data_IF_376710855037
#
_entry.id   IF_376710855037
#
_cell.length_a   1.000
_cell.length_b   1.000
_cell.length_c   1.000
_cell.angle_alpha   90.00
_cell.angle_beta   90.00
_cell.angle_gamma   90.00
#
_symmetry.space_group_name_H-M   'P 1'
#
loop_
_entity.id
_entity.type
_entity.pdbx_description
1 polymer ?
#
# COMPACT_ATOMS: atom_id res chain seq x y z
N UNK A 1 -23.64 39.70 30.38
CA UNK A 1 -24.94 38.96 29.28
C UNK A 1 -23.28 39.16 28.04
N UNK A 2 -22.85 37.70 28.19
CA UNK A 2 -22.07 37.14 27.07
C UNK A 2 -22.79 37.27 25.54
N UNK A 3 -21.38 37.77 24.58
CA UNK A 3 -22.03 37.78 23.13
C UNK A 3 -22.08 36.60 22.43
N UNK A 4 -23.37 36.18 21.90
CA UNK A 4 -23.08 34.82 21.25
C UNK A 4 -22.72 35.27 19.62
N UNK A 5 -22.01 34.72 19.64
CA UNK A 5 -21.30 34.47 18.14
C UNK A 5 -21.97 34.07 17.27
N UNK A 6 -22.45 33.95 15.93
CA UNK A 6 -23.31 33.52 14.90
C UNK A 6 -22.76 33.08 13.93
N UNK A 7 -22.22 31.61 13.71
CA UNK A 7 -21.78 31.15 12.58
C UNK A 7 -23.01 31.56 11.72
N UNK A 8 -22.67 31.98 10.80
CA UNK A 8 -23.40 31.92 9.10
C UNK A 8 -23.44 31.09 7.83
N UNK A 9 -23.43 29.79 8.35
CA UNK A 9 -22.91 29.33 7.17
C UNK A 9 -23.42 27.79 6.42
N UNK A 10 -24.71 27.47 7.10
CA UNK A 10 -25.38 26.16 6.92
C UNK A 10 -26.92 26.63 7.12
N UNK A 11 -27.97 26.89 5.71
CA UNK A 11 -28.98 26.42 5.46
C UNK A 11 -29.67 25.80 4.04
N UNK A 12 -30.44 24.71 4.62
CA UNK A 12 -31.86 24.14 3.99
C UNK A 12 -32.88 23.65 4.80
N UNK A 13 -34.13 23.77 4.63
CA UNK A 13 -35.17 24.66 4.68
C UNK A 13 -36.07 23.47 5.42
N UNK A 14 -35.77 22.81 6.20
CA UNK A 14 -37.00 21.97 7.38
C UNK A 14 -36.16 21.99 8.94
N UNK A 15 -36.83 22.24 9.73
CA UNK A 15 -37.38 22.12 11.33
C UNK A 15 -35.91 21.83 11.81
N UNK A 16 -35.07 23.21 11.74
CA UNK A 16 -33.68 22.97 12.46
C UNK A 16 -33.53 22.65 13.91
N UNK A 17 -33.22 21.93 14.63
CA UNK A 17 -32.93 22.17 16.26
C UNK A 17 -31.87 22.92 16.39
N UNK A 18 -31.80 23.55 17.23
CA UNK A 18 -30.73 24.67 17.67
C UNK A 18 -29.99 24.19 18.96
N UNK A 19 -28.48 23.67 18.65
CA UNK A 19 -27.69 23.39 19.40
C UNK A 19 -27.08 24.29 20.39
N UNK A 20 -26.30 24.05 21.26
CA UNK A 20 -25.57 25.28 21.74
C UNK A 20 -23.65 24.39 22.74
N UNK A 21 -23.04 25.10 21.85
CA UNK A 21 -21.38 24.10 21.89
C UNK A 21 -20.58 25.39 22.23
N UNK A 22 -20.20 25.82 23.78
CA UNK A 22 -19.86 26.71 24.43
C UNK A 22 -20.57 27.94 24.31
N UNK A 23 -20.06 28.99 23.87
CA UNK A 23 -20.82 30.40 23.31
C UNK A 23 -20.94 30.48 21.98
N UNK A 24 -21.10 29.36 21.51
CA UNK A 24 -21.72 29.37 19.70
C UNK A 24 -23.03 28.63 19.79
N UNK A 25 -23.80 29.23 18.83
CA UNK A 25 -25.07 28.34 18.57
C UNK A 25 -25.04 27.85 16.97
N UNK A 26 -25.37 26.78 16.95
CA UNK A 26 -25.94 25.68 15.62
C UNK A 26 -27.14 25.54 15.17
N UNK A 27 -27.44 25.59 13.99
CA UNK A 27 -28.78 25.59 13.54
C UNK A 27 -28.52 24.47 12.80
N UNK A 28 -29.13 22.80 12.79
CA UNK A 28 -28.86 21.97 12.12
C UNK A 28 -29.86 20.92 11.65
N UNK A 29 -30.43 20.21 10.94
CA UNK A 29 -31.29 19.15 10.76
C UNK A 29 -30.91 18.19 11.49
N UNK A 30 -31.81 17.59 12.28
CA UNK A 30 -31.43 16.95 13.66
C UNK A 30 -31.25 15.62 12.52
N UNK A 31 -31.92 15.15 12.05
CA UNK A 31 -31.67 13.76 11.00
C UNK A 31 -30.56 13.72 10.89
N UNK A 32 -29.40 13.99 10.67
CA UNK A 32 -28.17 13.90 10.44
C UNK A 32 -27.45 13.27 11.86
N UNK A 33 -28.10 13.96 12.85
CA UNK A 33 -27.24 13.55 14.37
C UNK A 33 -28.55 12.15 14.72
N UNK A 34 -29.58 12.06 14.11
CA UNK A 34 -30.59 11.25 14.68
C UNK A 34 -30.54 9.77 14.42
N UNK A 35 -29.94 9.65 13.08
CA UNK A 35 -29.18 8.71 12.36
C UNK A 35 -28.08 7.68 12.86
N UNK A 36 -27.48 8.03 14.07
CA UNK A 36 -26.60 8.18 14.74
C UNK A 36 -27.24 7.30 16.08
N UNK A 37 -27.03 6.41 16.81
CA UNK A 37 -27.82 5.82 17.45
C UNK A 37 -26.93 6.29 19.01
N UNK A 38 -27.27 7.79 19.54
CA UNK A 38 -25.94 8.20 20.44
C UNK A 38 -26.43 8.58 21.40
N UNK A 39 -25.55 9.23 22.35
CA UNK A 39 -25.95 9.97 24.01
C UNK A 39 -26.33 11.24 23.56
N UNK A 40 -26.99 11.89 21.99
CA UNK A 40 -27.21 13.12 22.36
C UNK A 40 -28.51 13.46 22.86
N UNK A 41 -28.38 14.70 23.89
CA UNK A 41 -30.17 14.73 24.32
C UNK A 41 -30.97 14.80 23.50
N UNK A 42 -32.28 14.17 23.82
CA UNK A 42 -33.51 14.36 22.75
C UNK A 42 -34.19 15.47 22.73
N UNK A 43 -35.30 16.19 22.07
CA UNK A 43 -35.77 17.29 22.01
C UNK A 43 -36.11 18.20 20.81
N UNK A 44 -36.55 18.96 20.79
CA UNK A 44 -36.67 20.11 20.05
C UNK A 44 -36.22 21.37 20.29
N UNK A 45 -34.56 21.47 20.02
CA UNK A 45 -34.21 22.42 20.40
C UNK A 45 -34.55 23.99 19.83
N UNK A 46 -34.83 25.03 20.66
CA UNK A 46 -35.24 26.10 20.01
C UNK A 46 -34.05 27.02 20.69
N UNK A 47 -34.42 28.51 20.04
CA UNK A 47 -33.54 29.56 20.18
C UNK A 47 -33.40 29.95 21.89
N UNK A 48 -34.77 29.85 22.72
CA UNK A 48 -34.92 30.09 23.76
C UNK A 48 -34.46 28.75 24.75
N UNK A 49 -34.32 28.12 24.35
CA UNK A 49 -34.03 26.85 25.03
C UNK A 49 -33.10 25.47 23.82
N UNK A 50 -31.77 25.91 24.11
CA UNK A 50 -31.06 24.90 22.99
C UNK A 50 -30.62 23.96 23.28
N UNK A 51 -30.62 22.64 23.13
CA UNK A 51 -29.24 21.40 23.42
C UNK A 51 -28.47 22.08 23.47
N UNK A 52 -27.51 22.19 25.04
CA UNK A 52 -26.30 21.98 25.26
C UNK A 52 -25.60 20.89 25.40
N UNK A 53 -24.53 21.18 24.00
CA UNK A 53 -23.38 20.34 23.85
C UNK A 53 -22.23 20.53 25.38
N UNK A 54 -22.41 19.56 25.83
CA UNK A 54 -21.03 19.85 27.01
C UNK A 54 -19.64 19.18 26.63
N UNK A 55 -18.77 19.32 27.03
CA UNK A 55 -17.20 18.64 26.89
C UNK A 55 -16.82 18.96 25.45
N UNK A 56 -17.22 19.40 24.38
CA UNK A 56 -16.85 19.55 23.16
C UNK A 56 -16.75 20.96 22.46
N UNK A 57 -15.33 20.95 21.85
CA UNK A 57 -15.45 23.00 21.40
C UNK A 57 -16.02 23.07 20.20
N UNK A 58 -16.41 24.31 20.04
CA UNK A 58 -16.87 24.77 18.97
C UNK A 58 -16.76 24.13 17.35
N UNK A 59 -15.34 24.39 17.50
CA UNK A 59 -14.40 23.97 16.26
C UNK A 59 -14.71 22.78 15.96
N UNK A 60 -14.30 21.99 16.97
CA UNK A 60 -14.69 20.50 16.87
C UNK A 60 -16.26 20.09 15.78
N UNK A 61 -17.06 20.53 16.85
CA UNK A 61 -18.76 20.42 16.08
C UNK A 61 -18.64 21.12 15.12
N UNK A 62 -18.37 21.81 14.70
CA UNK A 62 -18.36 22.40 12.94
C UNK A 62 -17.79 21.91 12.18
N UNK A 63 -16.44 21.22 12.35
CA UNK A 63 -15.86 20.10 11.31
C UNK A 63 -17.06 18.92 11.45
N UNK A 64 -17.23 18.04 12.66
CA UNK A 64 -18.00 17.24 12.33
C UNK A 64 -19.21 17.53 11.30
N UNK A 65 -19.76 18.95 12.01
CA UNK A 65 -21.16 19.11 10.80
C UNK A 65 -20.73 19.19 9.45
N UNK A 66 -19.74 20.12 9.50
CA UNK A 66 -18.98 20.02 7.65
C UNK A 66 -18.94 18.73 6.77
N UNK A 67 -18.44 17.88 7.72
CA UNK A 67 -18.80 16.22 7.55
C UNK A 67 -19.65 15.93 6.90
N UNK A 68 -20.38 15.72 8.16
CA UNK A 68 -22.17 15.12 7.63
C UNK A 68 -22.87 16.04 6.79
N UNK A 69 -22.66 17.06 6.51
CA UNK A 69 -23.60 17.60 5.52
C UNK A 69 -22.87 17.30 3.98
N UNK A 70 -21.69 17.59 3.82
CA UNK A 70 -21.03 17.28 2.60
C UNK A 70 -20.79 16.34 2.31
N UNK A 71 -20.72 15.31 2.74
CA UNK A 71 -19.78 14.12 2.52
C UNK A 71 -18.72 13.91 2.39
N UNK A 72 -18.24 12.52 2.04
CA UNK A 72 -16.43 12.47 1.61
C UNK A 72 -16.23 13.56 0.65
N UNK A 73 -16.52 13.95 -0.37
CA UNK A 73 -16.02 14.17 -1.52
C UNK A 73 -15.88 15.32 -1.99
N UNK A 74 -15.84 16.64 -1.06
CA UNK A 74 -15.91 18.10 -1.66
C UNK A 74 -14.78 18.99 -1.11
N UNK A 75 -14.58 18.38 0.49
CA UNK A 75 -13.36 19.24 0.82
C UNK A 75 -12.50 18.62 1.79
N UNK A 76 -10.80 17.90 1.41
CA UNK A 76 -10.63 16.93 1.80
C UNK A 76 -10.48 17.41 3.74
N UNK A 77 -10.60 16.47 4.38
CA UNK A 77 -10.13 17.41 5.90
C UNK A 77 -8.56 16.65 6.44
N UNK A 78 -8.19 17.21 7.03
CA UNK A 78 -6.76 17.94 7.73
C UNK A 78 -6.30 16.66 8.61
N UNK A 79 -5.19 16.04 8.78
CA UNK A 79 -4.89 14.84 10.24
C UNK A 79 -6.08 15.53 11.63
N UNK A 80 -5.30 16.91 11.81
CA UNK A 80 -5.89 17.44 12.89
C UNK A 80 -7.75 17.20 12.67
N UNK A 81 -8.64 17.86 11.68
CA UNK A 81 -9.57 17.44 11.79
C UNK A 81 -10.30 16.25 11.77
N UNK A 82 -9.78 15.33 11.15
CA UNK A 82 -9.82 13.73 11.49
C UNK A 82 -9.63 13.47 13.08
N UNK A 83 -9.04 13.69 13.41
CA UNK A 83 -8.81 13.75 15.26
C UNK A 83 -9.84 14.37 15.91
N UNK A 84 -10.19 15.60 15.33
CA UNK A 84 -11.57 16.28 15.67
C UNK A 84 -12.79 15.27 15.86
N UNK A 85 -12.97 15.02 14.56
CA UNK A 85 -13.90 14.03 14.57
C UNK A 85 -14.37 12.78 14.93
N UNK A 86 -13.22 11.99 15.04
CA UNK A 86 -12.82 10.81 15.84
C UNK A 86 -13.31 11.25 17.64
N UNK A 87 -12.66 12.19 18.08
CA UNK A 87 -12.83 13.17 19.58
C UNK A 87 -14.51 13.11 20.14
N UNK A 88 -15.30 13.74 19.13
CA UNK A 88 -16.60 13.98 19.05
C UNK A 88 -17.19 13.27 18.88
N UNK A 89 -16.83 12.09 18.34
CA UNK A 89 -17.91 10.97 17.86
C UNK A 89 -17.74 10.13 18.83
N UNK A 90 -16.53 9.48 19.43
CA UNK A 90 -16.09 8.97 20.58
C UNK A 90 -17.00 9.48 21.08
N UNK A 91 -16.80 11.05 21.89
CA UNK A 91 -17.59 11.32 23.09
C UNK A 91 -18.82 10.78 23.03
N UNK A 92 -19.54 10.82 22.17
CA UNK A 92 -21.55 11.08 21.94
C UNK A 92 -21.71 9.37 21.34
N UNK A 93 -20.95 8.72 21.12
CA UNK A 93 -21.00 6.85 21.09
C UNK A 93 -21.21 7.02 19.50
N UNK A 94 -21.28 7.81 18.13
CA UNK A 94 -21.70 7.75 16.95
C UNK A 94 -20.78 6.99 16.48
N UNK A 95 -21.03 5.49 16.72
CA UNK A 95 -20.18 4.21 16.30
C UNK A 95 -20.45 4.47 14.78
N UNK A 96 -20.90 4.75 13.86
CA UNK A 96 -20.95 4.76 12.61
C UNK A 96 -20.13 5.42 11.51
N UNK A 97 -20.16 6.82 11.92
CA UNK A 97 -19.40 7.65 12.14
C UNK A 97 -17.53 7.65 12.47
N UNK A 98 -17.34 7.11 13.37
CA UNK A 98 -16.42 6.71 14.25
C UNK A 98 -15.95 5.87 13.32
N UNK A 99 -16.15 4.43 13.03
CA UNK A 99 -15.06 3.90 12.19
C UNK A 99 -15.20 4.19 10.85
N UNK A 100 -16.06 5.21 10.42
CA UNK A 100 -15.76 6.14 9.27
C UNK A 100 -14.68 6.47 8.71
N UNK A 101 -14.50 7.73 10.02
CA UNK A 101 -13.66 8.55 10.37
C UNK A 101 -12.44 8.02 10.27
N UNK A 102 -12.37 7.09 11.33
CA UNK A 102 -10.83 5.57 11.95
C UNK A 102 -10.28 5.12 10.54
N UNK A 103 -11.38 4.43 9.44
CA UNK A 103 -10.73 3.90 8.15
C UNK A 103 -9.97 5.35 7.54
N UNK A 104 -11.24 6.40 6.77
CA UNK A 104 -10.42 7.53 5.98
C UNK A 104 -9.65 8.49 6.93
N UNK A 105 -8.94 8.33 8.39
CA UNK A 105 -7.83 8.42 8.40
C UNK A 105 -6.87 7.84 8.24
N UNK A 106 -6.69 6.32 8.35
CA UNK A 106 -5.53 5.15 7.81
C UNK A 106 -5.75 5.35 6.66
N UNK A 107 -6.54 5.80 5.47
CA UNK A 107 -6.75 5.98 4.18
C UNK A 107 -5.77 6.93 3.75
N UNK A 108 -6.04 8.00 4.34
CA UNK A 108 -5.47 9.43 4.26
C UNK A 108 -4.08 9.31 4.27
N UNK A 109 -3.58 8.49 6.02
CA UNK A 109 -2.32 8.18 6.38
C UNK A 109 -1.60 7.56 4.80
N UNK A 110 -2.35 6.57 4.95
CA UNK A 110 -1.63 5.99 3.71
C UNK A 110 -1.36 5.97 2.43
N UNK A 111 -2.40 7.38 1.98
CA UNK A 111 -2.57 8.16 0.80
C UNK A 111 -1.56 9.35 0.93
N UNK A 112 -1.16 10.25 2.35
CA UNK A 112 0.07 10.74 2.75
C UNK A 112 1.12 10.51 2.40
N UNK A 113 1.28 8.94 2.16
CA UNK A 113 2.72 8.82 1.79
C UNK A 113 2.89 8.03 0.50
N UNK A 114 2.50 8.82 -0.40
CA UNK A 114 3.40 9.57 -1.60
C UNK A 114 4.26 9.80 -1.88
N UNK A 115 5.18 9.79 -0.35
CA UNK A 115 6.97 9.97 -0.17
C UNK A 115 7.35 8.50 -0.82
N UNK A 116 7.86 8.21 -1.62
CA UNK A 116 8.45 7.57 -2.29
C UNK A 116 8.93 6.56 -1.00
N UNK A 117 8.13 5.36 -0.97
CA UNK A 117 8.67 4.02 0.47
C UNK A 117 9.55 3.11 -0.51
N UNK A 118 10.36 3.70 -1.41
CA UNK A 118 11.46 2.58 -1.94
C UNK A 118 12.24 2.47 -0.28
N UNK A 119 12.80 1.24 -0.32
CA UNK A 119 13.16 0.61 0.20
C UNK A 119 13.07 1.12 1.96
N UNK A 120 11.83 1.40 2.49
CA UNK A 120 11.44 1.21 4.02
C UNK A 120 11.10 0.10 4.13
N UNK A 121 12.02 -0.24 5.27
CA UNK A 121 11.18 -1.40 5.87
C UNK A 121 12.65 -2.07 5.92
N UNK A 122 13.68 -1.93 5.13
CA UNK A 122 14.58 -2.06 4.41
C UNK A 122 16.26 -1.46 5.42
N UNK A 123 15.58 -1.04 6.67
CA UNK A 123 16.71 -0.09 7.49
C UNK A 123 18.28 -0.54 7.49
N UNK A 124 18.84 0.18 6.79
CA UNK A 124 20.97 -0.54 7.10
C UNK A 124 20.52 -0.42 8.30
N UNK A 125 20.33 0.92 8.99
CA UNK A 125 20.97 0.43 10.59
C UNK A 125 20.15 -0.95 11.15
N UNK A 126 19.41 -1.06 10.63
CA UNK A 126 18.81 -2.84 11.27
C UNK A 126 19.39 -4.11 10.88
N UNK A 127 19.18 -4.19 9.38
CA UNK A 127 19.56 -5.09 8.56
C UNK A 127 20.98 -5.28 8.54
N UNK A 128 21.87 -3.69 8.11
CA UNK A 128 22.85 -3.45 6.95
C UNK A 128 22.70 -3.25 5.59
N UNK A 129 23.95 -3.37 4.93
CA UNK A 129 24.06 -2.99 3.78
C UNK A 129 23.01 -4.53 2.72
N UNK A 130 23.70 -5.54 3.32
CA UNK A 130 23.15 -6.61 2.74
C UNK A 130 22.30 -7.67 3.66
N UNK A 131 21.09 -8.20 3.30
CA UNK A 131 20.28 -9.06 3.80
C UNK A 131 19.31 -10.34 2.99
N UNK A 132 18.80 -10.92 4.18
CA UNK A 132 18.39 -12.43 3.67
C UNK A 132 16.91 -12.16 3.68
N UNK A 133 15.93 -12.47 2.57
CA UNK A 133 14.84 -12.58 2.76
C UNK A 133 14.02 -13.68 3.32
N UNK A 134 13.46 -14.33 4.07
CA UNK A 134 12.93 -15.31 4.89
C UNK A 134 11.61 -15.44 5.10
N UNK A 135 11.31 -16.44 4.63
CA UNK A 135 9.90 -17.36 4.91
C UNK A 135 9.22 -16.75 6.18
N UNK A 136 8.51 -16.02 6.83
CA UNK A 136 8.35 -16.03 8.56
C UNK A 136 7.98 -17.42 8.57
N UNK A 137 8.56 -17.64 10.58
CA UNK A 137 8.93 -18.61 11.00
C UNK A 137 9.38 -19.95 10.07
N UNK A 138 9.74 -20.25 9.10
CA UNK A 138 10.63 -21.29 8.44
C UNK A 138 12.41 -20.78 8.31
N UNK A 139 12.92 -22.42 8.18
CA UNK A 139 14.47 -22.11 7.02
C UNK A 139 14.49 -21.57 5.61
N UNK A 140 13.43 -21.34 5.20
CA UNK A 140 12.96 -21.05 3.89
C UNK A 140 13.75 -19.93 3.53
N UNK A 141 14.66 -19.43 2.50
CA UNK A 141 14.73 -17.84 1.95
C UNK A 141 14.44 -18.28 0.59
N UNK A 142 14.82 -16.83 0.46
CA UNK A 142 14.54 -16.43 -1.23
C UNK A 142 15.53 -16.64 -2.04
N UNK A 143 15.75 -16.91 -2.94
CA UNK A 143 16.97 -17.48 -3.76
C UNK A 143 16.63 -17.51 -5.18
N UNK A 144 18.21 -17.52 -6.27
CA UNK A 144 17.55 -17.17 -7.19
C UNK A 144 17.70 -18.83 -7.97
N UNK A 145 16.56 -19.28 -8.96
CA UNK A 145 16.63 -20.99 -9.40
C UNK A 145 17.92 -21.13 -9.89
N UNK A 146 18.47 -22.45 -9.18
CA UNK A 146 19.21 -23.46 -9.58
C UNK A 146 20.65 -22.28 -9.57
N UNK A 147 21.17 -21.43 -8.85
CA UNK A 147 22.28 -20.49 -8.66
C UNK A 147 22.45 -19.37 -9.59
N UNK A 148 21.81 -19.49 -11.23
CA UNK A 148 21.37 -19.10 -12.31
C UNK A 148 21.60 -17.23 -12.08
N UNK A 149 23.09 -16.98 -12.44
CA UNK A 149 23.30 -15.46 -12.30
C UNK A 149 22.90 -14.71 -13.85
N UNK A 150 22.23 -15.05 -14.00
CA UNK A 150 21.56 -14.40 -15.99
C UNK A 150 20.27 -13.93 -15.70
N UNK A 151 20.22 -13.28 -16.59
CA UNK A 151 18.57 -12.54 -16.81
C UNK A 151 17.43 -13.59 -16.96
N UNK A 152 16.47 -13.39 -16.23
CA UNK A 152 14.78 -14.19 -16.53
C UNK A 152 15.25 -15.49 -15.76
N UNK A 153 16.19 -15.14 -14.81
CA UNK A 153 16.09 -16.77 -13.96
C UNK A 153 14.74 -16.23 -12.48
N UNK A 154 13.98 -17.16 -12.24
CA UNK A 154 13.12 -17.06 -11.47
C UNK A 154 13.65 -16.85 -9.79
N UNK A 155 13.17 -16.30 -8.69
CA UNK A 155 12.91 -16.39 -7.48
C UNK A 155 12.22 -17.11 -7.29
N UNK A 156 12.89 -18.20 -6.28
CA UNK A 156 11.68 -19.27 -5.14
C UNK A 156 12.49 -19.32 -3.86
N UNK A 157 11.68 -19.85 -3.18
CA UNK A 157 12.30 -20.75 -1.85
C UNK A 157 12.92 -21.45 -1.90
N UNK A 158 14.19 -21.38 -1.04
CA UNK A 158 15.07 -22.82 -0.79
C UNK A 158 15.28 -23.08 1.07
N UNK A 159 15.08 -24.16 0.86
CA UNK A 159 16.19 -24.24 2.51
C UNK A 159 17.48 -23.50 2.57
N UNK A 160 17.43 -23.19 3.55
CA UNK A 160 19.22 -22.68 3.71
C UNK A 160 20.05 -23.61 4.53
N UNK A 161 19.51 -24.56 5.06
CA UNK A 161 20.38 -25.60 6.14
C UNK A 161 20.65 -26.59 4.96
N UNK A 162 19.96 -26.78 3.72
CA UNK A 162 19.95 -28.03 2.79
C UNK A 162 21.10 -27.25 1.62
N UNK A 163 21.61 -25.65 2.10
CA UNK A 163 21.83 -25.16 1.23
C UNK A 163 24.48 -25.28 1.20
N UNK A 164 24.32 -25.27 0.09
CA UNK A 164 26.17 -25.42 0.03
C UNK A 164 26.66 -23.61 0.44
N UNK A 165 27.71 -23.70 0.28
CA UNK A 165 28.28 -22.48 0.14
C UNK A 165 27.61 -21.57 -0.79
N UNK A 166 27.31 -21.82 -1.91
CA UNK A 166 26.91 -21.36 -3.78
C UNK A 166 25.93 -21.02 -3.08
N UNK A 167 25.01 -21.53 -2.75
CA UNK A 167 23.48 -21.48 -1.96
C UNK A 167 23.14 -20.37 -1.34
N UNK A 168 24.29 -20.92 -0.52
CA UNK A 168 24.13 -19.63 0.31
C UNK A 168 24.01 -17.82 0.18
N UNK A 169 25.26 -17.85 -0.81
CA UNK A 169 25.47 -16.72 -1.01
C UNK A 169 24.52 -16.32 -2.44
N UNK A 170 23.87 -17.39 -2.94
CA UNK A 170 22.49 -16.95 -4.24
C UNK A 170 21.53 -16.48 -3.37
N UNK A 171 21.74 -16.54 -1.73
CA UNK A 171 20.10 -16.16 -0.90
C UNK A 171 20.44 -14.48 -0.23
N UNK A 172 21.20 -13.73 -0.65
CA UNK A 172 21.55 -12.99 -0.17
C UNK A 172 20.90 -11.00 -1.25
N UNK A 173 20.31 -10.52 -0.76
CA UNK A 173 20.23 -9.35 -1.69
C UNK A 173 20.27 -7.34 -0.63
N UNK A 174 20.29 -6.75 -1.34
CA UNK A 174 20.19 -5.86 -1.09
C UNK A 174 19.17 -4.72 -2.07
N UNK A 175 19.11 -3.53 -1.28
CA UNK A 175 18.20 -2.69 -2.17
C UNK A 175 19.05 -1.34 -2.75
N UNK A 176 18.68 -1.11 -2.89
CA UNK A 176 19.22 -0.03 -3.93
C UNK A 176 18.71 1.59 -4.03
N UNK A 177 19.58 2.44 -4.21
CA UNK A 177 18.80 3.99 -3.66
C UNK A 177 17.54 4.34 -4.68
N UNK A 178 17.22 3.58 -5.64
CA UNK A 178 15.48 3.67 -6.37
C UNK A 178 14.89 3.19 -5.73
N UNK A 179 14.84 2.14 -4.83
CA UNK A 179 13.94 1.15 -3.93
C UNK A 179 14.45 0.00 -4.95
N UNK A 180 14.70 -0.17 -6.29
CA UNK A 180 15.00 -1.53 -6.45
C UNK A 180 15.15 -2.82 -5.47
N UNK A 181 15.34 -4.08 -5.96
CA UNK A 181 15.82 -5.35 -5.00
C UNK A 181 16.89 -5.76 -5.60
N UNK A 182 18.12 -6.00 -5.48
CA UNK A 182 19.02 -6.65 -6.42
C UNK A 182 19.61 -7.36 -5.28
N UNK A 183 19.71 -8.92 -6.54
CA UNK A 183 20.64 -9.91 -5.59
C UNK A 183 21.75 -9.91 -5.90
N UNK A 184 22.92 -9.45 -4.69
CA UNK A 184 24.04 -9.74 -4.36
C UNK A 184 24.81 -10.34 -5.57
N UNK A 185 25.03 -11.69 -5.93
CA UNK A 185 25.84 -12.45 -6.10
C UNK A 185 25.75 -12.21 -7.71
N UNK A 186 24.50 -11.78 -8.21
CA UNK A 186 24.59 -11.40 -9.77
C UNK A 186 24.53 -10.08 -10.13
N UNK A 187 24.26 -9.16 -9.04
CA UNK A 187 24.31 -7.49 -9.04
C UNK A 187 22.69 -7.36 -10.09
N UNK A 188 22.17 -8.37 -10.89
CA UNK A 188 20.83 -8.35 -11.26
C UNK A 188 20.19 -7.69 -10.16
N UNK A 189 18.91 -6.58 -11.41
CA UNK A 189 18.09 -6.54 -9.84
C UNK A 189 16.82 -7.09 -10.04
N UNK A 190 15.79 -7.57 -9.03
CA UNK A 190 14.50 -7.98 -9.49
C UNK A 190 13.64 -7.41 -9.95
N UNK A 191 12.98 -8.35 -11.06
CA UNK A 191 11.89 -7.30 -12.03
C UNK A 191 10.78 -8.30 -11.61
N UNK A 192 9.47 -7.95 -11.99
CA UNK A 192 8.40 -8.97 -11.94
C UNK A 192 7.60 -8.67 -13.34
N UNK A 193 7.81 -10.21 -13.98
CA UNK A 193 7.28 -10.32 -14.99
C UNK A 193 6.26 -11.07 -15.24
N UNK A 194 4.94 -10.46 -15.62
CA UNK A 194 3.36 -10.97 -15.12
C UNK A 194 3.04 -10.67 -14.04
N UNK A 195 3.62 -12.39 -13.17
CA UNK A 195 3.36 -12.38 -11.57
C UNK A 195 4.75 -12.74 -10.89
N UNK A 196 5.80 -13.15 -11.63
CA UNK A 196 7.26 -13.83 -11.52
C UNK A 196 7.71 -13.18 -10.84
N UNK A 197 8.77 -13.12 -10.04
CA UNK A 197 10.07 -12.65 -9.55
C UNK A 197 11.05 -13.16 -10.57
N UNK A 198 12.03 -11.64 -11.03
CA UNK A 198 13.03 -12.62 -11.94
C UNK A 198 14.44 -11.63 -11.69
N UNK A 199 15.84 -12.51 -12.12
CA UNK A 199 16.68 -11.51 -12.45
C UNK A 199 15.90 -10.51 -13.59
N UNK A 200 16.73 -9.47 -13.35
CA UNK A 200 16.76 -8.69 -14.55
C UNK A 200 18.11 -7.59 -15.02
N UNK A 201 18.17 -7.33 -16.61
CA UNK A 201 19.47 -6.11 -15.62
C UNK A 201 18.43 -4.47 -16.03
N UNK A 202 19.13 -3.58 -15.47
CA UNK A 202 18.95 -2.75 -15.44
C UNK A 202 19.05 -2.36 -16.75
N UNK A 203 18.14 -1.35 -17.40
CA UNK A 203 18.14 -0.51 -18.79
C UNK A 203 17.84 0.49 -18.78
N UNK A 204 18.21 1.52 -19.57
CA UNK A 204 17.53 2.87 -19.54
C UNK A 204 15.64 3.00 -19.61
N UNK A 205 15.39 3.19 -18.74
CA UNK A 205 14.04 3.78 -18.60
C UNK A 205 13.35 4.09 -20.39
N UNK A 206 12.83 3.40 -20.62
CA UNK A 206 12.03 3.71 -21.99
C UNK A 206 10.83 5.04 -21.77
N UNK A 207 10.25 5.91 -22.49
CA UNK A 207 9.32 6.92 -22.06
C UNK A 207 8.11 6.10 -22.29
N UNK A 208 7.93 5.30 -23.03
CA UNK A 208 7.16 4.19 -23.98
C UNK A 208 7.07 3.22 -23.37
N UNK A 209 5.55 2.48 -23.09
CA UNK A 209 5.44 1.44 -23.21
C UNK A 209 6.48 0.38 -23.65
N UNK A 210 7.35 -0.25 -22.74
CA UNK A 210 8.46 -1.26 -23.40
C UNK A 210 8.85 -2.16 -21.97
N UNK A 211 7.79 -3.77 -22.27
CA UNK A 211 8.15 -4.62 -21.44
C UNK A 211 9.56 -5.37 -21.12
N UNK A 212 10.55 -4.79 -22.19
CA UNK A 212 11.81 -5.16 -21.91
C UNK A 212 12.89 -4.18 -21.43
N UNK A 213 12.67 -2.90 -21.51
CA UNK A 213 13.61 -1.44 -20.83
C UNK A 213 12.67 -0.69 -20.45
N UNK A 214 11.92 -0.85 -19.07
CA UNK A 214 10.87 0.00 -18.08
C UNK A 214 11.72 0.53 -16.69
N UNK A 215 10.65 0.95 -15.91
CA UNK A 215 11.51 1.31 -14.86
C UNK A 215 11.16 0.17 -13.66
N UNK A 216 12.69 -0.08 -12.69
CA UNK A 216 12.21 -1.34 -12.62
C UNK A 216 10.93 -0.91 -11.09
N UNK A 217 10.24 -2.16 -10.56
CA UNK A 217 9.98 -1.87 -9.08
C UNK A 217 10.36 -1.37 -7.63
N UNK A 218 9.74 -0.57 -7.20
CA UNK A 218 10.20 -0.75 -5.81
C UNK A 218 9.51 -1.41 -4.46
N UNK A 219 11.01 -2.06 -4.12
CA UNK A 219 10.11 -3.07 -2.97
C UNK A 219 10.04 -2.40 -1.47
N UNK A 220 9.56 -2.42 -0.61
CA UNK A 220 9.23 -1.75 0.91
C UNK A 220 8.79 -3.07 1.74
N UNK A 221 9.25 -2.94 2.99
CA UNK A 221 8.79 -3.96 4.27
C UNK A 221 8.21 -3.46 5.10
N UNK A 222 6.47 -3.94 5.24
CA UNK A 222 5.74 -3.07 6.44
C UNK A 222 5.34 -4.45 6.94
N UNK A 223 4.92 -4.51 8.06
CA UNK A 223 4.21 -5.41 9.06
C UNK A 223 4.55 -6.34 8.40
N UNK A 224 5.49 -7.48 8.44
CA UNK A 224 5.49 -8.44 8.07
C UNK A 224 5.83 -9.28 6.60
N UNK A 225 4.96 -7.72 5.66
CA UNK A 225 5.06 -8.05 4.11
C UNK A 225 6.02 -7.28 3.44
N UNK A 226 6.33 -7.96 2.69
CA UNK A 226 7.40 -7.38 1.21
C UNK A 226 6.10 -7.09 0.14
N UNK A 227 6.02 -5.24 0.08
CA UNK A 227 5.18 -4.65 -0.89
C UNK A 227 5.95 -4.29 -2.25
N UNK A 228 5.21 -4.56 -3.30
CA UNK A 228 5.97 -3.80 -4.67
C UNK A 228 5.30 -2.89 -5.25
N UNK A 229 5.62 -1.91 -5.47
CA UNK A 229 4.76 -0.42 -6.37
C UNK A 229 5.85 -0.70 -7.80
N UNK A 230 4.94 -0.88 -8.64
CA UNK A 230 4.98 -0.72 -9.88
C UNK A 230 5.39 0.93 -10.53
N UNK A 231 5.94 0.86 -11.23
CA UNK A 231 6.55 2.24 -11.84
C UNK A 231 6.31 2.12 -12.94
N UNK A 232 5.84 1.04 -13.80
CA UNK A 232 5.63 0.80 -15.46
C UNK A 232 4.24 0.03 -15.41
N UNK A 233 3.80 -1.05 -15.91
CA UNK A 233 2.98 -1.91 -16.39
C UNK A 233 3.69 -3.02 -16.28
N UNK A 234 3.30 -4.11 -15.10
CA UNK A 234 4.53 -5.72 -14.97
C UNK A 234 3.70 -6.32 -16.46
N UNK A 235 2.70 -6.11 -16.91
CA UNK A 235 1.90 -7.01 -18.23
C UNK A 235 2.40 -7.56 -18.95
N UNK A 236 2.56 -8.59 -19.76
CA UNK A 236 3.38 -8.88 -21.41
C UNK A 236 1.53 -8.91 -21.86
N UNK A 237 1.62 -8.78 -23.34
CA UNK A 237 2.18 -7.63 -23.92
C UNK A 237 1.83 -6.45 -23.27
N UNK A 238 2.93 -5.82 -22.79
CA UNK A 238 2.34 -4.07 -22.48
C UNK A 238 0.80 -3.83 -23.18
N UNK A 239 -0.01 -3.23 -21.84
CA UNK A 239 -1.18 -2.33 -22.71
C UNK A 239 -0.60 -0.76 -22.43
N UNK A 240 -1.23 -0.49 -23.46
CA UNK A 240 -0.48 1.40 -24.02
C UNK A 240 -1.30 2.29 -22.82
N UNK A 241 -0.41 2.64 -22.42
CA UNK A 241 -1.14 3.23 -20.92
C UNK A 241 -1.51 4.65 -21.26
N UNK A 242 -2.61 4.62 -22.69
CA UNK A 242 -3.24 5.65 -22.86
C UNK A 242 -5.20 5.62 -22.29
N UNK A 243 -5.28 4.10 -21.86
CA UNK A 243 -6.45 3.24 -21.37
C UNK A 243 -6.35 3.26 -20.17
N UNK A 244 -5.98 3.65 -18.78
CA UNK A 244 -6.31 3.05 -17.80
C UNK A 244 -7.11 3.52 -17.23
N UNK A 245 -8.76 2.82 -16.77
CA UNK A 245 -9.76 3.33 -16.13
C UNK A 245 -9.30 3.08 -14.69
N UNK A 246 -9.88 3.31 -13.81
CA UNK A 246 -10.06 3.28 -12.36
C UNK A 246 -9.66 1.91 -11.87
N UNK A 247 -9.53 0.79 -12.34
CA UNK A 247 -9.23 -0.41 -11.87
C UNK A 247 -7.59 -0.83 -12.00
N UNK A 248 -6.63 -0.20 -12.97
CA UNK A 248 -5.63 -0.18 -13.70
C UNK A 248 -4.58 -0.87 -12.18
N UNK A 249 -3.66 -1.29 -13.01
CA UNK A 249 -2.62 -1.62 -11.75
C UNK A 249 -1.71 -0.97 -11.04
N UNK A 250 -1.78 0.74 -11.69
CA UNK A 250 -1.47 1.89 -10.80
C UNK A 250 -2.27 2.49 -9.46
N UNK A 251 -3.30 1.99 -9.32
CA UNK A 251 -4.23 1.98 -8.46
C UNK A 251 -4.24 0.73 -6.79
N UNK A 252 -3.83 -0.45 -7.52
CA UNK A 252 -3.52 -1.26 -6.90
C UNK A 252 -2.25 -1.47 -5.90
N UNK A 253 -2.51 -1.96 -4.87
CA UNK A 253 -1.18 -2.29 -3.97
C UNK A 253 -0.91 -3.76 -4.37
N UNK A 254 0.44 -4.11 -4.42
CA UNK A 254 0.91 -5.75 -4.85
C UNK A 254 1.73 -6.36 -3.80
N UNK A 255 1.53 -7.42 -3.41
CA UNK A 255 2.72 -8.21 -2.30
C UNK A 255 3.46 -9.49 -2.71
N UNK A 256 4.79 -9.59 -1.93
CA UNK A 256 5.38 -11.43 -2.37
C UNK A 256 4.56 -12.10 -1.86
N UNK A 257 4.02 -13.23 -2.90
CA UNK A 257 3.50 -14.24 -1.58
C UNK A 257 3.85 -15.68 -1.69
N UNK A 258 4.12 -16.33 -0.92
CA UNK A 258 4.82 -17.96 -1.39
C UNK A 258 3.58 -18.73 -1.30
N UNK A 259 3.78 -19.72 -2.08
CA UNK A 259 3.27 -21.06 -2.51
C UNK A 259 1.31 -20.65 -2.81
N UNK A 260 1.46 -19.87 -4.02
CA UNK A 260 0.49 -19.42 -4.62
C UNK A 260 0.03 -20.77 -5.24
N UNK A 261 -1.67 -20.79 -5.01
CA UNK A 261 -2.15 -21.80 -5.94
C UNK A 261 -2.29 -21.65 -7.40
N UNK A 262 -2.08 -20.57 -7.89
CA UNK A 262 -2.01 -20.15 -9.44
C UNK A 262 -0.46 -20.27 -9.46
N UNK A 263 -0.61 -21.31 -10.72
CA UNK A 263 0.67 -21.19 -11.41
C UNK A 263 1.24 -20.34 -12.19
N UNK A 264 2.00 -20.48 -12.70
CA UNK A 264 3.12 -19.26 -13.76
C UNK A 264 3.43 -19.58 -14.90
N UNK A 265 3.83 -18.50 -15.56
CA UNK A 265 4.05 -18.68 -16.94
C UNK A 265 5.74 -17.96 -17.23
N UNK A 266 6.96 -18.67 -17.40
CA UNK A 266 7.90 -17.87 -17.67
C UNK A 266 8.30 -17.74 -19.31
N UNK A 267 8.24 -16.56 -19.60
CA UNK A 267 8.37 -15.89 -20.72
C UNK A 267 9.66 -16.29 -21.17
N UNK A 268 10.19 -16.32 -22.10
CA UNK A 268 11.30 -16.53 -23.03
C UNK A 268 11.74 -15.50 -23.62
N UNK A 269 13.43 -15.16 -24.06
CA UNK A 269 13.44 -14.04 -24.40
C UNK A 269 13.06 -13.76 -25.40
N UNK A 270 12.28 -14.41 -26.20
CA UNK A 270 11.76 -14.51 -27.50
C UNK A 270 10.47 -13.47 -27.49
N UNK A 271 9.54 -13.57 -26.42
CA UNK A 271 8.65 -12.93 -26.00
C UNK A 271 8.70 -10.90 -26.00
N UNK A 272 10.14 -11.00 -25.71
CA UNK A 272 10.80 -9.15 -25.77
C UNK A 272 11.37 -8.92 -27.09
N UNK A 273 11.26 -10.03 -28.03
CA UNK A 273 11.65 -9.83 -29.43
C UNK A 273 11.45 -7.92 -29.96
N UNK A 274 10.09 -7.94 -29.92
CA UNK A 274 9.62 -6.71 -30.46
C UNK A 274 10.63 -5.49 -29.81
N UNK A 275 11.01 -5.35 -29.05
CA UNK A 275 11.73 -4.69 -27.80
C UNK A 275 12.69 -4.45 -28.19
N UNK A 276 13.71 -5.56 -27.77
CA UNK A 276 15.10 -5.93 -28.09
C UNK A 276 15.99 -4.94 -29.39
N UNK A 277 17.08 -4.35 -29.04
CA UNK A 277 17.51 -3.35 -30.31
C UNK A 277 18.40 -4.57 -31.20
N UNK A 278 18.51 -4.36 -32.32
CA UNK A 278 19.00 -5.86 -33.05
C UNK A 278 20.61 -5.46 -32.89
N UNK A 279 21.11 -4.51 -32.31
CA UNK A 279 22.58 -4.76 -31.91
C UNK A 279 22.86 -5.34 -31.06
N UNK A 280 22.05 -5.81 -30.29
CA UNK A 280 22.30 -6.50 -29.02
C UNK A 280 21.14 -8.29 -28.83
N UNK A 281 20.43 -8.50 -30.02
CA UNK A 281 19.93 -9.87 -29.92
C UNK A 281 20.76 -11.03 -30.18
N UNK A 282 20.66 -11.98 -29.11
CA UNK A 282 21.31 -13.18 -29.20
C UNK A 282 22.53 -12.64 -28.29
N UNK A 283 22.98 -11.48 -27.65
CA UNK A 283 24.35 -11.08 -26.74
C UNK A 283 23.50 -11.44 -25.72
N UNK A 284 22.77 -11.49 -25.13
CA UNK A 284 22.16 -11.71 -24.00
C UNK A 284 21.56 -13.10 -23.32
N UNK A 285 22.68 -13.74 -22.56
CA UNK A 285 22.13 -15.18 -21.98
C UNK A 285 20.77 -14.57 -20.83
N UNK A 286 19.68 -15.51 -21.50
CA UNK A 286 18.67 -15.51 -20.71
C UNK A 286 18.44 -16.79 -20.17
N UNK A 287 17.58 -17.27 -18.90
CA UNK A 287 17.21 -18.02 -18.57
C UNK A 287 15.49 -18.28 -18.66
N UNK A 288 14.84 -19.56 -19.15
CA UNK A 288 13.42 -19.56 -19.22
C UNK A 288 12.92 -20.53 -18.09
N UNK A 289 13.91 -21.64 -17.41
CA UNK A 289 13.69 -22.24 -17.01
C UNK A 289 13.24 -21.91 -15.19
N UNK A 290 12.04 -22.68 -14.62
CA UNK A 290 11.73 -22.25 -13.46
C UNK A 290 10.98 -23.46 -12.94
N UNK A 291 10.85 -22.78 -11.24
CA UNK A 291 10.62 -24.35 -10.28
C UNK A 291 8.84 -23.78 -10.55
N UNK A 292 8.08 -25.16 -11.11
CA UNK A 292 7.05 -24.56 -10.92
C UNK A 292 6.47 -25.69 -9.80
N UNK A 293 6.90 -26.48 -8.51
CA UNK A 293 6.84 -27.10 -7.62
C UNK A 293 6.15 -25.64 -6.85
N UNK A 294 4.91 -25.77 -5.94
CA UNK A 294 3.95 -25.39 -4.98
C UNK A 294 5.03 -25.14 -3.92
N UNK A 295 5.91 -25.70 -3.46
CA UNK A 295 6.68 -25.75 -2.10
C UNK A 295 7.29 -24.84 -1.98
N UNK A 296 7.92 -24.77 -3.26
CA UNK A 296 9.14 -23.63 -3.22
C UNK A 296 8.47 -22.14 -4.34
N UNK A 297 7.39 -21.81 -4.67
CA UNK A 297 6.96 -20.88 -6.03
C UNK A 297 6.77 -20.05 -4.71
N UNK A 298 7.12 -18.38 -5.37
CA UNK A 298 7.04 -17.45 -4.67
C UNK A 298 6.30 -16.27 -6.26
N UNK A 299 5.17 -15.99 -5.99
CA UNK A 299 4.59 -15.19 -6.64
C UNK A 299 4.38 -13.83 -6.36
N UNK A 300 4.15 -12.67 -7.10
CA UNK A 300 3.37 -10.92 -6.50
C UNK A 300 1.98 -11.28 -7.29
N UNK A 301 1.25 -10.69 -6.08
CA UNK A 301 -0.11 -11.11 -6.08
C UNK A 301 -1.11 -9.24 -5.70
N UNK A 302 -2.37 -9.30 -5.90
CA UNK A 302 -2.84 -8.18 -5.70
C UNK A 302 -3.10 -8.25 -4.13
N UNK A 303 -2.76 -7.26 -3.35
CA UNK A 303 -3.10 -7.17 -1.75
C UNK A 303 -4.49 -7.21 -1.80
N UNK A 304 -5.47 -8.40 -1.92
CA UNK A 304 -6.78 -8.29 -0.69
C UNK A 304 -7.15 -7.54 0.76
N UNK A 305 -8.05 -7.36 1.45
CA UNK A 305 -8.40 -6.90 2.51
C UNK A 305 -8.39 -7.85 3.81
N UNK A 306 -7.93 -9.45 3.35
CA UNK A 306 -7.65 -10.34 4.19
C UNK A 306 -6.13 -10.63 4.41
N UNK A 307 -5.26 -9.30 3.79
CA UNK A 307 -3.48 -9.84 3.53
C UNK A 307 -2.96 -9.82 5.01
N UNK A 308 -2.99 -11.01 5.89
CA UNK A 308 -2.18 -10.82 6.72
C UNK A 308 -1.56 -12.68 7.15
N UNK A 309 -2.16 -13.65 6.25
CA UNK A 309 -1.61 -15.12 6.62
C UNK A 309 -0.10 -15.08 6.40
N UNK A 310 0.09 -16.51 6.92
CA UNK A 310 1.58 -17.59 6.77
C UNK A 310 1.75 -17.06 5.43
N UNK A 311 1.09 -16.96 4.22
CA UNK A 311 2.11 -16.72 3.40
C UNK A 311 2.63 -15.53 2.54
N UNK A 312 2.06 -14.28 3.17
CA UNK A 312 2.69 -13.46 2.98
C UNK A 312 3.51 -12.93 4.16
N UNK A 313 3.64 -13.31 5.15
CA UNK A 313 4.98 -12.83 6.22
C UNK A 313 6.01 -13.23 5.70
N UNK A 314 7.04 -12.32 5.96
CA UNK A 314 8.33 -12.69 5.52
C UNK A 314 9.20 -11.64 6.84
N UNK A 315 10.68 -12.00 7.17
CA UNK A 315 11.62 -12.00 7.67
C UNK A 315 12.58 -11.45 7.11
N UNK A 316 13.37 -10.31 7.71
CA UNK A 316 14.46 -9.96 7.10
C UNK A 316 15.23 -10.01 7.98
N UNK A 317 16.63 -10.62 7.50
CA UNK A 317 17.88 -11.24 8.32
C UNK A 317 19.14 -10.90 8.05
N UNK A 318 20.19 -9.88 8.95
CA UNK A 318 21.28 -9.12 8.12
C UNK A 318 22.02 -10.60 8.20
N UNK A 319 22.93 -9.95 6.97
CA UNK A 319 23.51 -11.39 6.25
C UNK A 319 25.18 -11.25 6.91
N UNK A 320 25.04 -10.64 7.63
CA UNK A 320 26.21 -10.80 9.32
C UNK A 320 26.09 -11.56 10.18
N UNK A 321 24.97 -11.90 10.22
CA UNK A 321 24.49 -12.56 11.65
C UNK A 321 24.20 -14.26 11.02
N UNK A 322 24.27 -14.78 9.70
CA UNK A 322 24.45 -15.99 9.43
C UNK A 322 25.19 -16.73 8.56
#
# INVERSE_FOLDING_TARGET
MSSVTRSSRHYATDILTVFKVEDHIFRINRALLDNEEAMIPGGVGSENDPIELTYIKAADFEILMDFLIQGYDKKPLTLIDWASVIAVCSRYGMQRVLGLAQKALLDHQNASLDISRAGAGFEMATYGMYFLIREKGTTNYLMNWCRKNTEGAQLHLWPREKSNNEDKKSQIFFVNRSGALHHAASGLAVDIVDDVPVLRRERPASSRPNPWSHALPEFSFINSQIRVKFLSDPSLPSCTDDFYPDDSWATKDFILATRPEKDFHMHPISDFSPWIPAAVVGSIPYETGGNHSKDWRVLVEERQDNVGGERTSWEIVAATKV
#
